data_IF_209651368824
#
_entry.id   IF_209651368824
#
_cell.length_a   1.000
_cell.length_b   1.000
_cell.length_c   1.000
_cell.angle_alpha   90.00
_cell.angle_beta   90.00
_cell.angle_gamma   90.00
#
_symmetry.space_group_name_H-M   'P 1'
#
loop_
_entity.id
_entity.type
_entity.pdbx_description
1 polymer ?
#
# COMPACT_ATOMS: atom_id res chain seq x y z
N UNK A 1 -18.54 16.37 -0.19
CA UNK A 1 -18.74 16.01 -1.38
C UNK A 1 -17.67 15.52 -2.42
N UNK A 2 -17.43 14.43 -2.33
CA UNK A 2 -16.16 14.18 -2.74
C UNK A 2 -16.33 14.07 -4.48
N UNK A 3 -15.81 14.49 -5.47
CA UNK A 3 -16.02 14.80 -6.48
C UNK A 3 -15.03 14.42 -7.35
N UNK A 4 -15.42 13.51 -8.24
CA UNK A 4 -14.28 12.63 -9.50
C UNK A 4 -14.68 11.71 -10.19
N UNK A 5 -16.16 11.90 -11.13
CA UNK A 5 -16.97 11.06 -11.64
C UNK A 5 -16.42 11.22 -12.98
N UNK A 6 -15.43 10.09 -13.90
CA UNK A 6 -14.84 10.30 -14.98
C UNK A 6 -15.93 9.63 -15.76
N UNK A 7 -15.98 9.98 -17.30
CA UNK A 7 -17.00 10.00 -17.90
C UNK A 7 -17.20 8.18 -18.24
N UNK A 8 -17.09 7.06 -17.26
CA UNK A 8 -17.22 6.01 -17.44
C UNK A 8 -17.72 5.75 -15.87
N UNK A 9 -18.33 4.61 -15.56
CA UNK A 9 -19.26 4.26 -13.94
C UNK A 9 -18.03 3.87 -13.39
N UNK A 10 -18.07 4.49 -11.91
CA UNK A 10 -17.29 4.64 -10.91
C UNK A 10 -18.32 4.08 -9.79
N UNK A 11 -17.56 3.66 -8.97
CA UNK A 11 -18.31 2.85 -7.51
C UNK A 11 -17.69 2.68 -6.77
N UNK A 12 -18.44 3.80 -5.38
CA UNK A 12 -17.85 2.48 -3.82
C UNK A 12 -18.54 1.60 -3.21
N UNK A 13 -18.09 0.78 -3.03
CA UNK A 13 -18.98 -0.52 -2.27
C UNK A 13 -18.84 -1.33 -0.79
N UNK A 14 -17.38 -0.44 -0.37
CA UNK A 14 -17.23 -0.47 1.32
C UNK A 14 -16.64 0.42 1.29
N UNK A 15 -16.95 1.06 2.79
CA UNK A 15 -15.73 1.63 4.06
C UNK A 15 -16.21 1.06 5.51
N UNK A 16 -14.35 1.23 6.18
CA UNK A 16 -14.37 0.85 6.94
C UNK A 16 -13.92 2.07 8.22
N UNK A 17 -14.08 1.97 9.27
CA UNK A 17 -13.46 2.94 10.51
C UNK A 17 -12.48 2.22 11.35
N UNK A 18 -10.85 2.81 11.25
CA UNK A 18 -10.45 2.51 12.58
C UNK A 18 -10.65 3.05 14.10
N UNK A 19 -10.96 1.97 14.81
CA UNK A 19 -11.42 2.15 15.95
C UNK A 19 -10.45 3.03 16.45
N UNK A 20 -9.01 2.93 16.73
CA UNK A 20 -8.13 3.68 17.42
C UNK A 20 -7.97 4.92 16.67
N UNK A 21 -7.46 5.18 15.77
CA UNK A 21 -7.35 6.75 15.01
C UNK A 21 -8.50 7.20 15.20
N UNK A 22 -9.59 6.54 14.14
CA UNK A 22 -10.63 7.26 13.62
C UNK A 22 -10.61 7.46 11.99
N UNK A 23 -9.32 7.01 11.78
CA UNK A 23 -9.26 6.92 10.15
C UNK A 23 -10.53 5.98 9.78
N UNK A 24 -10.58 6.64 7.98
CA UNK A 24 -11.47 5.71 7.41
C UNK A 24 -11.26 5.42 6.41
N UNK A 25 -11.32 4.11 5.97
CA UNK A 25 -10.71 3.54 4.77
C UNK A 25 -12.58 3.08 3.57
N UNK A 26 -11.92 3.15 2.62
CA UNK A 26 -13.28 3.17 1.49
C UNK A 26 -12.11 2.43 0.25
N UNK A 27 -13.25 1.26 -0.34
CA UNK A 27 -12.85 0.93 -1.36
C UNK A 27 -14.43 0.75 -2.25
N UNK A 28 -13.98 0.31 -3.60
CA UNK A 28 -14.76 0.37 -4.83
C UNK A 28 -14.36 0.28 -5.89
N UNK A 29 -14.59 -0.29 -6.84
CA UNK A 29 -13.84 0.13 -8.61
C UNK A 29 -14.09 1.16 -9.30
N UNK A 30 -13.23 1.30 -9.97
CA UNK A 30 -13.50 2.66 -11.67
C UNK A 30 -13.10 1.88 -12.73
N UNK A 31 -14.43 1.74 -13.69
CA UNK A 31 -13.60 1.78 -15.39
C UNK A 31 -13.21 3.16 -15.67
N UNK A 32 -13.43 4.27 -15.22
CA UNK A 32 -12.43 5.53 -15.60
C UNK A 32 -11.16 5.37 -16.33
N UNK A 33 -10.60 5.74 -16.98
CA UNK A 33 -9.20 5.49 -17.16
C UNK A 33 -8.33 6.22 -16.16
N UNK A 34 -8.89 7.22 -15.17
CA UNK A 34 -8.35 7.43 -14.04
C UNK A 34 -8.88 8.05 -12.97
N UNK A 35 -9.17 8.03 -11.47
CA UNK A 35 -9.94 8.48 -10.75
C UNK A 35 -8.77 9.05 -9.51
N UNK A 36 -9.16 10.32 -9.18
CA UNK A 36 -8.20 10.97 -8.13
C UNK A 36 -8.83 11.16 -6.80
N UNK A 37 -8.26 11.12 -5.73
CA UNK A 37 -8.64 10.74 -4.28
C UNK A 37 -7.60 12.14 -3.96
N UNK A 38 -7.90 13.25 -3.60
CA UNK A 38 -7.13 13.99 -2.70
C UNK A 38 -5.82 14.73 -3.07
N UNK A 39 -5.46 14.28 -4.46
CA UNK A 39 -4.22 14.85 -5.21
C UNK A 39 -3.93 13.25 -6.09
N UNK A 40 -4.06 12.41 -5.38
CA UNK A 40 -3.56 11.35 -5.51
C UNK A 40 -4.64 10.55 -7.09
N UNK A 41 -3.48 10.12 -8.32
CA UNK A 41 -4.42 9.80 -9.30
C UNK A 41 -3.64 8.07 -9.56
N UNK A 42 -4.98 7.42 -9.58
CA UNK A 42 -4.94 6.29 -9.60
C UNK A 42 -5.35 6.19 -11.30
N UNK A 43 -4.55 5.24 -11.78
CA UNK A 43 -4.81 4.52 -13.52
C UNK A 43 -5.48 3.49 -13.34
N UNK A 44 -6.37 3.32 -14.47
CA UNK A 44 -7.48 2.30 -14.82
C UNK A 44 -5.98 1.28 -15.74
N UNK A 45 -5.61 0.34 -15.78
CA UNK A 45 -4.81 -0.79 -16.33
C UNK A 45 -5.83 -1.08 -17.47
N UNK A 46 -6.99 -1.12 -17.72
CA UNK A 46 -7.87 -2.23 -18.82
C UNK A 46 -7.49 -0.45 -19.83
N UNK A 47 -7.36 -0.84 -20.58
CA UNK A 47 -7.65 -0.11 -21.66
C UNK A 47 -9.35 0.34 -22.43
N UNK A 48 -9.45 1.24 -22.49
CA UNK A 48 -10.49 1.99 -23.29
C UNK A 48 -10.53 2.27 -24.65
N UNK A 49 -11.13 1.77 -25.27
CA UNK A 49 -12.31 1.31 -25.48
C UNK A 49 -12.48 -0.35 -25.85
N UNK A 50 -12.31 -1.29 -25.09
CA UNK A 50 -12.46 -2.69 -25.05
C UNK A 50 -14.25 -2.88 -24.60
N UNK A 51 -15.06 -3.61 -25.50
CA UNK A 51 -16.46 -4.28 -25.59
C UNK A 51 -15.99 -4.53 -23.94
N UNK A 52 -16.75 -4.06 -22.79
CA UNK A 52 -17.05 -4.27 -21.40
C UNK A 52 -16.79 -3.40 -20.17
N UNK A 53 -16.00 -2.45 -20.38
CA UNK A 53 -15.71 -1.09 -19.17
C UNK A 53 -15.29 -1.89 -18.45
N UNK A 54 -13.41 -2.43 -18.23
CA UNK A 54 -13.26 -3.21 -17.87
C UNK A 54 -12.86 -2.29 -16.62
N UNK A 55 -12.73 -2.82 -15.50
CA UNK A 55 -12.86 -2.07 -14.00
C UNK A 55 -11.47 -2.17 -13.22
N UNK A 56 -10.88 -1.56 -12.59
CA UNK A 56 -9.78 -1.46 -11.36
C UNK A 56 -10.26 -1.38 -9.83
N UNK A 57 -9.55 -2.20 -9.07
CA UNK A 57 -10.56 -1.90 -7.21
C UNK A 57 -9.86 -0.35 -7.15
N UNK A 58 -10.06 0.26 -6.62
CA UNK A 58 -9.44 1.09 -6.12
C UNK A 58 -9.60 0.91 -3.72
N UNK A 59 -8.19 1.77 -3.40
CA UNK A 59 -8.45 2.02 -2.00
C UNK A 59 -8.10 3.24 -1.69
N UNK A 60 -9.11 3.69 -0.74
CA UNK A 60 -8.07 4.79 0.13
C UNK A 60 -8.32 5.22 1.08
N UNK A 61 -7.05 5.42 2.19
CA UNK A 61 -7.08 6.41 3.77
C UNK A 61 -7.38 7.75 3.55
N UNK A 62 -8.13 8.12 4.57
CA UNK A 62 -9.17 9.46 4.81
C UNK A 62 -8.44 9.13 6.56
N UNK A 63 -7.91 10.36 6.31
CA UNK A 63 -7.92 10.86 8.23
C UNK A 63 -9.38 10.85 8.90
N UNK A 64 -9.12 10.92 10.17
CA UNK A 64 -10.73 10.79 11.24
C UNK A 64 -11.50 12.43 9.96
N UNK A 65 -10.70 13.40 10.07
CA UNK A 65 -11.26 14.83 9.35
C UNK A 65 -11.70 14.45 7.57
N UNK A 66 -11.44 13.12 7.29
CA UNK A 66 -11.79 13.00 5.32
C UNK A 66 -10.47 13.62 4.60
N UNK A 67 -9.71 14.00 5.21
CA UNK A 67 -8.31 14.67 4.45
C UNK A 67 -7.97 13.08 4.17
N UNK A 68 -7.31 13.40 2.58
CA UNK A 68 -6.75 11.34 1.69
C UNK A 68 -5.29 11.42 2.81
N UNK A 69 -4.85 10.23 3.11
CA UNK A 69 -3.24 9.73 3.62
C UNK A 69 -2.63 9.43 1.99
N UNK A 70 -3.51 8.24 1.76
CA UNK A 70 -2.86 7.84 0.35
C UNK A 70 -4.34 6.93 -0.12
N UNK A 71 -3.97 6.09 -1.21
CA UNK A 71 -4.53 5.95 -2.61
C UNK A 71 -4.05 4.97 -2.90
N UNK A 72 -4.45 3.34 -3.26
CA UNK A 72 -4.06 2.62 -4.05
C UNK A 72 -4.91 1.63 -5.10
N UNK A 73 -4.58 1.13 -6.35
CA UNK A 73 -5.27 0.58 -6.82
C UNK A 73 -4.82 -0.90 -7.14
N UNK A 74 -5.45 -2.31 -7.32
CA UNK A 74 -5.35 -3.52 -7.79
C UNK A 74 -5.99 -3.51 -8.96
N UNK A 75 -5.46 -4.22 -10.19
CA UNK A 75 -6.46 -4.58 -11.21
C UNK A 75 -5.72 -5.15 -12.21
N UNK A 76 -5.92 -5.12 -13.37
CA UNK A 76 -5.32 -5.49 -14.91
C UNK A 76 -6.24 -5.13 -15.82
N UNK A 77 -5.89 -5.96 -16.73
CA UNK A 77 -6.60 -5.70 -18.13
C UNK A 77 -7.79 -5.88 -18.07
N UNK A 78 -8.22 -7.05 -17.22
CA UNK A 78 -9.81 -7.38 -16.93
C UNK A 78 -10.30 -6.71 -16.24
N UNK A 79 -11.80 -7.07 -15.73
CA UNK A 79 -12.52 -6.65 -14.75
C UNK A 79 -12.38 -7.19 -13.36
N UNK A 80 -12.20 -6.51 -12.20
CA UNK A 80 -11.96 -6.83 -11.36
C UNK A 80 -12.82 -5.65 -10.09
N UNK A 81 -13.28 -6.52 -9.39
CA UNK A 81 -14.49 -5.98 -8.55
C UNK A 81 -13.83 -6.36 -6.81
N UNK A 82 -13.89 -4.90 -5.83
CA UNK A 82 -14.39 -4.93 -4.85
C UNK A 82 -15.56 -5.32 -4.37
N UNK A 83 -15.88 -5.87 -3.15
CA UNK A 83 -17.02 -6.38 -2.81
C UNK A 83 -17.28 -5.71 -1.15
N UNK A 84 -16.04 -5.49 -0.19
CA UNK A 84 -15.83 -4.98 0.89
C UNK A 84 -15.05 -4.87 1.61
N UNK A 85 -14.72 -4.29 2.41
CA UNK A 85 -13.20 -3.08 3.32
C UNK A 85 -13.56 -3.56 4.38
N UNK A 86 -12.27 -4.00 5.07
CA UNK A 86 -12.59 -4.37 6.89
C UNK A 86 -10.87 -3.94 7.09
N UNK A 87 -11.01 -3.34 8.66
CA UNK A 87 -9.59 -3.03 9.62
C UNK A 87 -9.69 -3.97 10.92
N UNK A 88 -8.40 -4.11 10.79
CA UNK A 88 -8.17 -4.77 12.36
C UNK A 88 -7.93 -3.21 13.45
N UNK A 89 -7.41 -4.07 14.63
CA UNK A 89 -7.04 -3.03 15.32
C UNK A 89 -5.60 -2.72 15.58
N UNK A 90 -4.70 -3.44 14.47
CA UNK A 90 -3.40 -2.98 14.11
C UNK A 90 -3.17 -1.97 13.05
N UNK A 91 -4.43 -1.89 12.32
CA UNK A 91 -4.55 -0.76 10.86
C UNK A 91 -4.34 -1.95 9.90
N UNK A 92 -4.21 -3.23 9.64
CA UNK A 92 -4.30 -3.60 8.42
C UNK A 92 -5.85 -3.70 8.18
N UNK A 93 -5.77 -3.66 6.41
CA UNK A 93 -6.81 -3.55 5.55
C UNK A 93 -6.97 -4.56 4.59
N UNK A 94 -8.19 -5.32 4.84
CA UNK A 94 -8.23 -6.64 4.60
C UNK A 94 -9.99 -6.22 3.02
N UNK A 95 -9.15 -6.19 1.85
CA UNK A 95 -10.39 -6.14 1.02
C UNK A 95 -10.12 -7.41 0.03
N UNK A 96 -11.91 -7.27 0.00
CA UNK A 96 -12.59 -8.56 -0.32
C UNK A 96 -13.15 -8.44 -2.07
N UNK A 97 -13.52 -9.36 -2.97
CA UNK A 97 -13.83 -9.17 -4.05
C UNK A 97 -13.83 -10.15 -4.72
N UNK A 98 -13.85 -10.18 -6.48
CA UNK A 98 -14.01 -11.12 -7.82
C UNK A 98 -12.59 -10.30 -8.77
N UNK A 99 -11.24 -10.69 -8.14
CA UNK A 99 -9.80 -10.58 -9.43
C UNK A 99 -10.47 -11.42 -10.30
N UNK A 100 -10.77 -11.22 -11.67
CA UNK A 100 -10.38 -11.74 -12.96
C UNK A 100 -8.97 -11.23 -13.66
N UNK A 101 -8.51 -10.71 -13.41
CA UNK A 101 -7.19 -10.08 -13.86
C UNK A 101 -6.01 -11.26 -13.75
N UNK A 102 -5.15 -11.42 -14.34
CA UNK A 102 -4.38 -12.37 -13.87
C UNK A 102 -3.38 -12.44 -13.05
N UNK A 103 -2.88 -10.94 -12.62
CA UNK A 103 -2.09 -10.49 -11.61
C UNK A 103 -3.07 -9.38 -11.35
N UNK A 104 -3.01 -9.26 -9.86
CA UNK A 104 -4.08 -8.13 -9.19
C UNK A 104 -2.85 -7.89 -7.73
N UNK A 105 -2.15 -7.10 -8.11
CA UNK A 105 -1.51 -6.44 -6.63
C UNK A 105 -1.82 -5.05 -6.30
N UNK A 106 -2.52 -4.70 -5.15
CA UNK A 106 -2.54 -3.35 -4.60
C UNK A 106 -0.89 -2.55 -4.75
N UNK A 107 -1.21 -1.62 -5.53
CA UNK A 107 0.17 -0.95 -5.52
C UNK A 107 0.67 -0.15 -4.32
N UNK A 108 1.53 -1.12 -3.60
CA UNK A 108 2.41 -1.12 -2.74
C UNK A 108 3.50 -1.29 -4.11
N UNK A 109 3.93 0.28 -4.52
CA UNK A 109 4.98 0.12 -5.59
C UNK A 109 6.00 -1.37 -4.81
N UNK A 110 6.56 -1.82 -5.86
CA UNK A 110 7.05 -3.26 -5.59
C UNK A 110 8.33 -2.51 -4.48
N UNK A 111 8.22 -2.83 -3.05
CA UNK A 111 9.20 -1.98 -2.29
C UNK A 111 10.32 -2.28 -2.16
N UNK A 112 11.15 -1.34 -2.73
CA UNK A 112 12.27 -1.67 -3.30
C UNK A 112 13.50 -1.26 -2.26
N UNK A 113 14.21 -1.80 -1.70
CA UNK A 113 16.13 -1.35 -0.86
C UNK A 113 16.31 -0.83 -1.81
N UNK A 114 16.33 0.71 -1.22
CA UNK A 114 16.74 2.19 -1.56
C UNK A 114 17.66 2.50 -0.92
N UNK A 115 18.93 3.00 -1.13
CA UNK A 115 19.81 2.20 -2.36
C UNK A 115 19.57 0.56 -2.28
N UNK A 116 20.00 0.41 -3.39
CA UNK A 116 19.81 -0.93 -3.78
C UNK A 116 20.78 -1.84 -2.71
N UNK A 117 22.05 -1.01 -2.70
CA UNK A 117 23.27 -1.69 -2.43
C UNK A 117 23.56 -1.52 -0.72
N UNK A 118 22.29 -1.11 0.13
CA UNK A 118 22.10 -0.66 1.17
C UNK A 118 23.20 -2.22 2.20
N UNK A 119 23.59 -1.24 3.50
CA UNK A 119 24.29 -2.02 4.54
C UNK A 119 24.76 -1.42 5.38
N UNK A 120 24.53 -1.86 6.48
CA UNK A 120 24.72 -1.37 8.16
C UNK A 120 25.68 -2.20 8.67
N UNK A 121 26.78 -2.36 9.04
CA UNK A 121 27.39 -2.72 9.86
C UNK A 121 27.83 -4.02 9.25
N UNK A 122 27.87 -4.09 8.07
CA UNK A 122 28.40 -5.09 6.64
C UNK A 122 27.15 -6.25 6.38
N UNK A 123 25.99 -5.82 7.17
CA UNK A 123 24.39 -6.75 6.86
C UNK A 123 23.66 -5.84 6.10
N UNK A 124 23.04 -6.86 4.83
CA UNK A 124 22.53 -6.15 3.90
C UNK A 124 20.79 -5.98 3.95
N UNK A 125 19.75 -5.85 3.74
CA UNK A 125 18.59 -5.67 3.50
C UNK A 125 17.99 -7.11 3.01
N UNK A 126 18.99 -8.11 2.75
CA UNK A 126 18.95 -9.25 2.46
C UNK A 126 19.03 -9.93 3.44
N UNK A 127 20.40 -9.55 4.39
CA UNK A 127 20.63 -10.16 5.46
C UNK A 127 19.74 -9.59 6.84
N UNK A 128 18.99 -8.84 6.98
CA UNK A 128 17.91 -7.70 7.81
C UNK A 128 17.14 -8.60 7.63
N UNK A 129 16.11 -9.40 6.67
CA UNK A 129 15.12 -10.55 6.41
C UNK A 129 15.18 -11.39 6.29
N UNK A 130 16.80 -12.01 6.38
CA UNK A 130 16.70 -13.31 6.92
C UNK A 130 17.41 -13.56 8.89
N UNK A 131 17.67 -12.80 8.82
CA UNK A 131 17.87 -12.70 10.10
C UNK A 131 16.95 -12.57 11.10
N UNK A 132 15.45 -12.14 10.39
CA UNK A 132 14.38 -11.57 10.92
C UNK A 132 14.51 -10.26 12.09
N UNK A 133 15.31 -9.28 11.65
CA UNK A 133 15.99 -8.40 12.47
C UNK A 133 15.39 -7.32 12.31
N UNK A 134 14.20 -6.73 11.82
CA UNK A 134 12.88 -6.00 11.30
C UNK A 134 11.76 -6.92 11.28
N UNK A 135 10.68 -5.70 11.20
CA UNK A 135 9.40 -6.35 10.81
C UNK A 135 8.70 -5.63 9.22
N UNK A 136 7.94 -6.38 8.65
CA UNK A 136 7.58 -4.76 8.04
C UNK A 136 6.48 -4.17 7.59
N UNK A 137 6.22 -3.83 9.15
CA UNK A 137 5.84 -2.93 9.45
C UNK A 137 7.31 -1.86 10.01
N UNK A 138 8.39 -1.69 10.37
CA UNK A 138 9.21 -1.18 11.02
C UNK A 138 9.73 -1.61 12.19
N UNK A 139 9.50 -2.27 12.75
CA UNK A 139 9.64 -2.76 13.79
C UNK A 139 10.92 -3.82 14.41
N UNK A 140 11.22 -3.98 15.45
CA UNK A 140 12.13 -4.71 15.71
C UNK A 140 11.70 -6.29 15.64
N UNK A 141 12.56 -7.03 15.09
CA UNK A 141 12.32 -7.98 14.77
C UNK A 141 12.59 -9.84 15.37
N UNK A 142 12.28 -10.75 15.46
CA UNK A 142 12.39 -11.61 16.33
C UNK A 142 14.06 -12.14 16.82
N UNK A 143 15.08 -11.64 15.61
CA UNK A 143 16.83 -11.97 15.73
C UNK A 143 16.75 -10.70 16.21
N UNK A 144 16.62 -9.64 16.50
CA UNK A 144 16.76 -8.26 17.31
C UNK A 144 16.97 -8.25 18.12
N UNK A 145 18.40 -8.36 18.88
CA UNK A 145 18.83 -8.38 20.07
C UNK A 145 18.82 -6.83 20.96
N UNK A 146 17.84 -6.75 22.17
CA UNK A 146 17.81 -5.49 23.06
C UNK A 146 18.57 -4.87 23.29
N UNK A 147 19.81 -5.38 23.40
CA UNK A 147 21.12 -4.71 23.80
C UNK A 147 21.59 -4.05 22.47
N UNK A 148 21.11 -3.99 21.66
CA UNK A 148 21.76 -3.87 20.21
C UNK A 148 21.22 -1.97 19.71
N UNK A 149 20.03 -1.61 21.07
CA UNK A 149 19.62 -0.36 20.89
C UNK A 149 18.57 -0.48 20.13
N UNK A 150 18.54 0.95 19.65
CA UNK A 150 17.33 1.58 18.15
C UNK A 150 17.84 1.11 16.58
N UNK A 151 16.80 1.00 15.89
CA UNK A 151 17.64 1.14 14.19
C UNK A 151 18.35 2.08 14.10
N UNK A 152 18.13 3.31 14.44
CA UNK A 152 18.83 4.47 14.21
C UNK A 152 20.47 4.39 14.87
N UNK A 153 20.54 3.89 15.80
CA UNK A 153 22.10 3.65 16.11
C UNK A 153 23.01 2.54 14.87
N UNK A 154 22.21 2.40 13.52
CA UNK A 154 22.94 1.03 12.66
C UNK A 154 22.63 1.54 11.72
N UNK A 155 22.92 3.16 11.38
CA UNK A 155 22.88 3.59 9.77
C UNK A 155 24.12 3.24 8.62
N UNK A 156 23.69 3.28 7.70
CA UNK A 156 24.44 3.14 6.25
C UNK A 156 25.41 4.88 6.37
N UNK A 157 26.06 5.16 5.78
CA UNK A 157 27.41 6.01 5.29
C UNK A 157 26.20 7.42 4.99
N UNK A 158 24.90 7.22 4.92
CA UNK A 158 23.61 8.53 4.51
C UNK A 158 22.89 8.56 5.64
N UNK A 159 22.94 7.94 6.60
CA UNK A 159 22.27 8.20 7.97
C UNK A 159 20.78 7.53 7.54
N UNK A 160 20.89 6.29 6.92
CA UNK A 160 19.75 5.49 6.43
C UNK A 160 19.88 4.26 7.49
N UNK A 161 18.58 4.04 8.26
CA UNK A 161 18.68 2.88 8.66
C UNK A 161 17.86 1.55 8.05
N UNK A 162 17.81 0.61 8.77
CA UNK A 162 16.76 -0.69 7.86
C UNK A 162 15.42 -0.40 7.41
N UNK A 163 14.67 0.37 8.62
CA UNK A 163 13.30 0.93 8.74
C UNK A 163 13.04 2.09 7.94
N UNK A 164 14.72 2.67 6.50
CA UNK A 164 14.01 3.43 5.75
C UNK A 164 14.30 3.11 4.32
N UNK A 165 15.31 2.19 4.46
CA UNK A 165 16.06 1.48 3.02
C UNK A 165 15.67 0.63 2.96
N UNK A 166 15.41 -0.52 3.40
CA UNK A 166 15.10 -1.90 3.18
C UNK A 166 13.20 -2.08 3.10
N UNK A 167 12.90 -2.66 2.16
CA UNK A 167 11.76 -3.40 2.34
C UNK A 167 11.02 -4.20 2.83
N UNK A 168 11.93 -5.25 3.73
CA UNK A 168 11.46 -6.38 4.20
C UNK A 168 11.39 -5.68 5.83
N UNK A 169 11.97 -4.30 5.90
CA UNK A 169 11.92 -3.64 7.24
C UNK A 169 10.81 -2.47 7.07
N UNK A 170 10.14 -2.27 5.90
CA UNK A 170 8.71 -1.52 5.57
C UNK A 170 9.24 -0.20 5.27
N UNK A 171 10.26 -0.50 4.89
CA UNK A 171 11.21 1.17 4.53
C UNK A 171 11.68 0.83 2.64
N UNK A 172 12.32 1.34 2.06
CA UNK A 172 12.06 1.10 0.41
C UNK A 172 11.18 2.06 -0.15
N UNK A 173 11.35 2.40 -1.38
CA UNK A 173 10.61 3.61 -2.54
C UNK A 173 10.62 3.24 -3.41
#
# INVERSE_FOLDING_TARGET
APPGGGSVRDFGTGIAVDRVTGDVFATGRYSSPAVTFGGVVLTNAGSVPQSGEPSDVWVVKLTSTGSVEWATSAGGVDTDYANGIAVDLMGDVYVTGSMLSSSTTFGVGACADTPENWASSGETCEDYANGQYCTPDGEEGAGWLSSWGTFGNWTDANGLDATQACCACGGGG
#
